data_IF_728553866692
#
_entry.id   IF_728553866692
#
_cell.length_a   1.000
_cell.length_b   1.000
_cell.length_c   1.000
_cell.angle_alpha   90.00
_cell.angle_beta   90.00
_cell.angle_gamma   90.00
#
_symmetry.space_group_name_H-M   'P 1'
#
loop_
_entity.id
_entity.type
_entity.pdbx_description
1 polymer ?
#
# COMPACT_ATOMS: atom_id res chain seq x y z
N UNK A 1 -27.94 8.95 26.76
CA UNK A 1 -28.03 8.88 25.28
C UNK A 1 -26.69 8.56 24.65
N UNK A 2 -26.84 7.81 23.36
CA UNK A 2 -25.96 7.70 22.77
C UNK A 2 -25.75 8.84 21.24
N UNK A 3 -24.92 9.40 21.37
CA UNK A 3 -24.48 10.77 20.51
C UNK A 3 -24.39 9.90 19.03
N UNK A 4 -25.07 10.16 18.41
CA UNK A 4 -25.19 9.28 16.77
C UNK A 4 -24.37 10.39 16.11
N UNK A 5 -23.87 11.46 16.49
CA UNK A 5 -23.09 12.55 15.33
C UNK A 5 -21.81 11.91 15.71
N UNK A 6 -21.13 11.42 16.43
CA UNK A 6 -19.93 10.93 16.56
C UNK A 6 -19.94 9.52 16.04
N UNK A 7 -20.72 8.70 16.54
CA UNK A 7 -20.45 7.42 16.34
C UNK A 7 -20.54 6.83 14.78
N UNK A 8 -21.50 7.44 14.01
CA UNK A 8 -21.76 7.26 12.65
C UNK A 8 -20.21 7.56 11.86
N UNK A 9 -19.70 8.64 11.84
CA UNK A 9 -18.46 9.03 11.24
C UNK A 9 -17.11 8.15 11.45
N UNK A 10 -17.34 7.88 12.87
CA UNK A 10 -16.44 6.75 12.98
C UNK A 10 -16.57 5.23 12.77
N UNK A 11 -17.85 4.70 12.18
CA UNK A 11 -18.24 3.43 12.06
C UNK A 11 -17.66 3.65 10.28
N UNK A 12 -18.03 4.95 9.41
CA UNK A 12 -17.89 5.52 7.90
C UNK A 12 -15.99 5.28 7.98
N UNK A 13 -15.59 5.83 8.95
CA UNK A 13 -13.93 5.88 9.00
C UNK A 13 -12.93 4.31 9.02
N UNK A 14 -13.64 3.76 9.93
CA UNK A 14 -13.23 2.40 9.90
C UNK A 14 -13.27 1.82 8.46
N UNK A 15 -14.87 1.99 7.81
CA UNK A 15 -15.35 1.24 6.77
C UNK A 15 -14.49 1.16 5.96
N UNK A 16 -14.02 2.59 5.33
CA UNK A 16 -12.96 3.58 4.27
C UNK A 16 -11.77 2.90 4.59
N UNK A 17 -11.54 2.67 6.19
CA UNK A 17 -9.71 2.74 6.41
C UNK A 17 -9.44 0.82 6.24
N UNK A 18 -10.67 0.17 6.79
CA UNK A 18 -10.93 -1.41 6.10
C UNK A 18 -10.94 -1.07 4.95
N UNK A 19 -11.86 -1.00 4.25
CA UNK A 19 -11.77 -1.01 2.40
C UNK A 19 -10.25 -1.03 2.02
N UNK A 20 -9.08 0.15 2.56
CA UNK A 20 -8.45 0.44 1.62
C UNK A 20 -6.89 -0.22 1.86
N UNK A 21 -6.85 -0.81 3.17
CA UNK A 21 -6.20 -2.01 4.00
C UNK A 21 -6.53 -3.07 2.85
N UNK A 22 -7.75 -3.74 3.08
CA UNK A 22 -7.71 -5.23 2.59
C UNK A 22 -7.41 -4.98 0.67
N UNK A 23 -7.99 -3.84 0.21
CA UNK A 23 -7.53 -3.76 -2.02
C UNK A 23 -5.73 -3.18 -1.09
N UNK A 24 -5.44 -2.45 -0.79
CA UNK A 24 -3.70 -2.39 -0.55
C UNK A 24 -2.85 -3.92 -0.62
N UNK A 25 -2.88 -4.75 0.38
CA UNK A 25 -2.96 -6.18 0.73
C UNK A 25 -2.95 -6.93 -0.78
N UNK A 26 -3.80 -6.95 -1.23
CA UNK A 26 -4.36 -7.68 -2.87
C UNK A 26 -3.53 -6.94 -3.94
N UNK A 27 -3.25 -5.85 -4.06
CA UNK A 27 -2.63 -5.28 -4.87
C UNK A 27 -1.02 -5.41 -4.58
N UNK A 28 -0.53 -5.53 -3.48
CA UNK A 28 0.71 -5.95 -2.58
C UNK A 28 1.18 -6.95 -3.55
N UNK A 29 0.34 -8.52 -3.27
CA UNK A 29 0.21 -9.61 -3.52
C UNK A 29 0.40 -9.35 -4.87
N UNK A 30 -0.45 -8.84 -5.58
CA UNK A 30 -0.42 -9.15 -6.98
C UNK A 30 0.99 -8.17 -7.58
N UNK A 31 1.53 -7.34 -7.09
CA UNK A 31 2.53 -6.79 -7.25
C UNK A 31 3.67 -7.47 -7.10
N UNK A 32 3.61 -8.30 -5.85
CA UNK A 32 5.17 -9.07 -5.79
C UNK A 32 4.88 -10.57 -6.41
N UNK A 33 4.08 -10.72 -7.36
CA UNK A 33 3.69 -12.02 -8.54
C UNK A 33 4.68 -10.97 -9.50
N UNK A 34 4.25 -10.00 -10.13
CA UNK A 34 4.64 -9.02 -11.03
C UNK A 34 6.30 -9.15 -10.84
N UNK A 35 6.90 -8.59 -9.54
CA UNK A 35 8.38 -8.46 -9.40
C UNK A 35 8.93 -10.25 -9.70
N UNK A 36 8.50 -10.96 -9.38
CA UNK A 36 8.44 -12.21 -8.80
C UNK A 36 8.79 -12.70 -10.78
N UNK A 37 7.64 -12.46 -11.61
CA UNK A 37 7.72 -12.59 -12.64
C UNK A 37 8.69 -11.73 -13.34
N UNK A 38 9.10 -10.52 -13.03
CA UNK A 38 9.82 -9.35 -13.93
C UNK A 38 11.38 -10.17 -12.92
N UNK A 39 11.73 -10.76 -12.06
CA UNK A 39 12.91 -11.38 -11.95
C UNK A 39 13.53 -12.67 -13.09
N UNK A 40 12.10 -13.57 -13.14
CA UNK A 40 12.22 -14.78 -13.46
C UNK A 40 12.60 -14.05 -15.45
N UNK A 41 11.77 -13.01 -15.65
CA UNK A 41 12.34 -12.90 -16.95
C UNK A 41 13.38 -12.11 -17.01
N UNK A 42 14.07 -11.62 -15.96
CA UNK A 42 15.43 -10.72 -16.09
C UNK A 42 16.60 -12.39 -16.13
N UNK A 43 16.19 -13.15 -15.79
CA UNK A 43 16.85 -14.52 -15.25
C UNK A 43 16.83 -14.90 -17.02
N UNK A 44 15.76 -15.19 -17.51
CA UNK A 44 15.61 -15.55 -18.85
C UNK A 44 16.29 -14.94 -19.31
N UNK A 45 15.86 -13.60 -19.67
CA UNK A 45 15.70 -12.70 -20.82
C UNK A 45 16.84 -11.91 -20.75
N UNK A 46 17.97 -11.89 -19.66
CA UNK A 46 19.08 -12.10 -19.59
C UNK A 46 19.88 -12.86 -20.56
N UNK A 47 19.74 -14.56 -20.46
CA UNK A 47 20.35 -15.25 -20.98
C UNK A 47 20.19 -15.48 -22.57
N UNK A 48 18.67 -14.63 -23.00
CA UNK A 48 18.60 -14.53 -24.26
C UNK A 48 18.47 -13.45 -25.11
N UNK A 49 18.84 -12.05 -24.42
CA UNK A 49 19.00 -10.63 -25.12
C UNK A 49 19.75 -9.71 -24.71
N UNK A 50 20.41 -10.14 -23.99
CA UNK A 50 21.81 -9.04 -23.17
C UNK A 50 20.94 -7.31 -22.39
N UNK A 51 20.44 -7.29 -21.99
CA UNK A 51 19.58 -5.96 -21.62
C UNK A 51 19.96 -5.49 -20.52
N UNK A 52 19.98 -4.47 -21.16
CA UNK A 52 20.69 -3.17 -20.23
C UNK A 52 19.75 -2.84 -18.83
N UNK A 53 20.29 -2.88 -18.18
CA UNK A 53 19.31 -2.16 -16.51
C UNK A 53 19.17 -0.86 -17.05
N UNK A 54 17.97 0.03 -16.41
CA UNK A 54 17.82 1.37 -16.27
C UNK A 54 18.61 2.11 -15.43
N UNK A 55 19.36 3.03 -15.37
CA UNK A 55 19.80 4.07 -14.32
C UNK A 55 19.26 4.84 -13.68
N UNK A 56 20.32 4.41 -12.66
CA UNK A 56 20.48 4.79 -11.20
C UNK A 56 19.42 6.06 -10.61
N UNK A 57 19.56 6.56 -11.48
CA UNK A 57 19.11 8.34 -11.46
C UNK A 57 17.90 8.55 -11.45
N UNK A 58 17.00 7.86 -12.10
CA UNK A 58 15.44 7.68 -11.71
C UNK A 58 14.49 7.34 -10.77
N UNK A 59 15.29 6.06 -10.13
CA UNK A 59 15.25 5.77 -8.74
C UNK A 59 15.13 6.73 -7.34
N UNK A 60 16.07 7.47 -7.62
CA UNK A 60 15.88 8.81 -6.86
C UNK A 60 15.25 10.00 -6.86
N UNK A 61 14.53 9.68 -7.75
CA UNK A 61 13.10 11.00 -7.42
C UNK A 61 11.85 10.48 -7.38
N UNK A 62 12.12 8.74 -7.74
CA UNK A 62 10.67 8.18 -6.81
C UNK A 62 10.98 8.19 -5.42
N UNK A 63 12.48 7.82 -4.56
CA UNK A 63 12.20 7.73 -3.68
C UNK A 63 11.53 9.45 -2.30
N UNK A 64 11.90 10.10 -2.75
CA UNK A 64 11.88 11.45 -2.58
C UNK A 64 10.91 11.90 -2.25
N UNK A 65 9.97 11.45 -3.51
CA UNK A 65 8.20 11.58 -3.72
C UNK A 65 7.10 10.94 -2.68
N UNK A 66 7.80 9.87 -2.43
CA UNK A 66 7.31 8.47 -1.10
C UNK A 66 7.64 9.05 0.03
N UNK A 67 8.44 9.77 0.75
CA UNK A 67 8.49 10.12 1.78
C UNK A 67 8.08 11.31 2.40
N UNK A 68 7.76 11.94 1.19
CA UNK A 68 6.42 13.38 1.58
C UNK A 68 5.21 12.60 1.76
N UNK A 69 4.95 11.93 0.53
CA UNK A 69 3.65 11.14 0.69
C UNK A 69 3.77 10.06 1.70
N UNK A 70 4.30 9.43 2.19
CA UNK A 70 4.41 8.57 3.68
C UNK A 70 4.43 9.67 4.61
N UNK A 71 4.97 10.73 5.07
CA UNK A 71 4.79 11.99 6.11
C UNK A 71 3.68 12.32 5.84
N UNK A 72 2.55 12.84 4.91
CA UNK A 72 1.11 13.14 4.83
C UNK A 72 0.50 12.11 5.19
N UNK A 73 0.31 10.41 4.86
CA UNK A 73 -0.12 9.46 5.27
C UNK A 73 -0.24 9.02 6.76
N UNK A 74 0.90 9.12 7.43
CA UNK A 74 1.36 9.14 8.99
C UNK A 74 0.59 10.10 9.76
N UNK A 75 0.74 11.14 9.49
CA UNK A 75 -0.52 12.59 10.09
C UNK A 75 -1.84 12.17 10.07
N UNK A 76 -2.16 12.09 8.55
CA UNK A 76 -3.70 11.07 8.81
C UNK A 76 -3.87 10.15 9.60
N UNK A 77 -3.18 9.29 9.84
CA UNK A 77 -3.63 8.22 10.86
C UNK A 77 -3.37 8.49 12.03
N UNK A 78 -2.37 9.64 12.52
CA UNK A 78 -2.45 9.98 13.58
C UNK A 78 -4.16 10.92 14.13
N UNK A 79 -4.37 11.81 13.23
CA UNK A 79 -5.69 12.38 13.11
C UNK A 79 -6.76 11.54 13.34
N UNK A 80 -6.85 10.65 12.54
CA UNK A 80 -8.15 9.50 12.56
C UNK A 80 -7.66 8.13 13.09
N UNK A 81 -7.95 7.60 14.67
CA UNK A 81 -7.71 6.67 15.31
C UNK A 81 -8.34 5.67 14.71
N UNK A 82 -9.96 5.76 14.26
CA UNK A 82 -10.65 4.96 13.92
C UNK A 82 -10.48 4.39 12.45
N UNK A 83 -9.96 5.51 11.74
CA UNK A 83 -9.55 4.85 9.88
C UNK A 83 -8.18 3.88 9.88
N UNK A 84 -7.40 4.51 11.16
CA UNK A 84 -6.00 3.52 10.89
C UNK A 84 -6.46 2.00 11.80
N UNK A 85 -7.51 2.01 12.93
CA UNK A 85 -8.04 0.41 13.34
C UNK A 85 -8.33 0.32 12.03
N UNK A 86 -9.12 0.29 11.38
CA UNK A 86 -9.88 0.11 9.92
C UNK A 86 -8.65 -0.52 9.08
N UNK A 87 -7.56 0.33 8.66
CA UNK A 87 -6.57 0.25 8.32
C UNK A 87 -5.86 -1.23 7.97
N UNK A 88 -5.41 -1.64 9.43
CA UNK A 88 -5.06 -2.07 9.85
C UNK A 88 -5.64 -3.31 10.52
N UNK A 89 -6.58 -3.80 10.17
CA UNK A 89 -7.55 -4.27 10.66
C UNK A 89 -8.19 -5.03 8.70
N UNK A 90 -8.66 -4.29 8.14
CA UNK A 90 -8.10 -4.47 6.41
C UNK A 90 -6.89 -5.07 5.94
N UNK A 91 -6.02 -4.41 6.32
CA UNK A 91 -4.51 -5.64 6.17
C UNK A 91 -4.50 -6.42 6.33
N UNK A 92 -4.20 -6.70 7.94
CA UNK A 92 -4.15 -8.18 8.47
C UNK A 92 -5.38 -8.99 7.83
N UNK A 93 -6.94 -8.43 7.23
CA UNK A 93 -7.28 -9.92 7.04
C UNK A 93 -7.25 -10.04 5.71
N UNK A 94 -6.68 -9.10 4.43
CA UNK A 94 -6.17 -9.33 3.76
C UNK A 94 -4.68 -9.72 3.41
N UNK A 95 -4.13 -9.97 4.20
CA UNK A 95 -2.93 -11.05 4.34
C UNK A 95 -3.43 -12.40 4.40
N UNK A 96 -3.90 -12.64 5.41
CA UNK A 96 -4.27 -14.02 5.79
C UNK A 96 -5.21 -14.39 4.49
N UNK A 97 -6.08 -13.99 4.06
CA UNK A 97 -6.76 -14.21 2.96
C UNK A 97 -5.96 -14.09 1.53
#
# INVERSE_FOLDING_TARGET
MIDYAVLIPNIILFAVGFLIGFGATKVLKGALLILVAIIILSIVGITIAGFVLPSSGEIVGIITSLESVAKSFINILKTYPMLTAGLLIGLIVGIIK
#
